data_IF_600041922165
#
_entry.id   IF_600041922165
#
_cell.length_a   1.000
_cell.length_b   1.000
_cell.length_c   1.000
_cell.angle_alpha   90.00
_cell.angle_beta   90.00
_cell.angle_gamma   90.00
#
_symmetry.space_group_name_H-M   'P 1'
#
loop_
_entity.id
_entity.type
_entity.pdbx_description
1 polymer ?
#
# COMPACT_ATOMS: atom_id res chain seq x y z
N UNK A 1 -10.02 -55.01 -10.98
CA UNK A 1 -9.84 -55.85 -9.68
C UNK A 1 -10.47 -57.65 -10.42
N UNK A 2 -10.62 -57.66 -11.55
CA UNK A 2 -10.69 -58.94 -12.61
C UNK A 2 -8.69 -59.72 -12.65
N UNK A 3 -7.83 -58.76 -12.37
CA UNK A 3 -6.74 -59.47 -12.88
C UNK A 3 -5.90 -60.37 -12.25
N UNK A 4 -6.26 -59.45 -10.56
CA UNK A 4 -5.64 -59.99 -9.22
C UNK A 4 -5.95 -61.86 -8.91
N UNK A 5 -7.23 -61.89 -9.21
CA UNK A 5 -7.78 -63.04 -8.53
C UNK A 5 -7.43 -64.01 -9.62
N UNK A 6 -7.37 -64.13 -10.97
CA UNK A 6 -6.94 -64.98 -11.84
C UNK A 6 -5.22 -64.86 -11.70
N UNK A 7 -4.27 -64.11 -11.40
CA UNK A 7 -3.29 -64.30 -11.04
C UNK A 7 -2.57 -65.13 -9.87
N UNK A 8 -3.62 -64.95 -8.54
CA UNK A 8 -3.48 -65.83 -7.81
C UNK A 8 -4.23 -66.78 -8.26
N UNK A 9 -5.33 -67.61 -8.71
CA UNK A 9 -6.03 -68.62 -9.08
C UNK A 9 -4.37 -69.63 -9.67
N UNK A 10 -3.96 -68.77 -10.94
CA UNK A 10 -2.46 -69.69 -11.32
C UNK A 10 -1.95 -69.50 -10.78
N UNK A 11 -0.91 -68.79 -9.12
CA UNK A 11 -0.30 -69.05 -8.72
C UNK A 11 -0.82 -70.05 -7.88
N UNK A 12 -1.67 -70.51 -7.36
CA UNK A 12 -2.41 -71.35 -6.53
C UNK A 12 -2.08 -73.31 -7.55
N UNK A 13 -2.58 -72.85 -8.50
CA UNK A 13 -2.55 -74.17 -9.50
C UNK A 13 -1.08 -74.66 -10.35
N UNK A 14 -0.14 -73.55 -10.09
CA UNK A 14 0.53 -73.80 -10.50
C UNK A 14 1.55 -74.26 -9.17
N UNK A 15 1.60 -73.28 -8.24
CA UNK A 15 1.83 -74.14 -6.98
C UNK A 15 2.24 -75.47 -6.42
N UNK A 16 0.29 -76.00 -6.54
CA UNK A 16 0.04 -77.44 -6.36
C UNK A 16 0.29 -78.53 -7.04
N UNK A 17 0.56 -78.17 -8.59
CA UNK A 17 1.36 -79.12 -9.42
C UNK A 17 2.41 -79.04 -9.24
N UNK A 18 3.64 -77.77 -8.98
CA UNK A 18 5.00 -78.29 -8.81
C UNK A 18 5.02 -78.88 -7.37
N UNK A 19 4.23 -78.75 -6.07
CA UNK A 19 4.05 -79.28 -5.29
C UNK A 19 4.09 -80.97 -5.38
N UNK A 20 3.70 -81.23 -6.40
CA UNK A 20 3.30 -82.99 -6.58
C UNK A 20 4.52 -83.17 -7.43
N UNK A 21 5.29 -82.75 -7.89
CA UNK A 21 6.19 -82.94 -8.73
C UNK A 21 7.73 -83.15 -7.88
N UNK A 22 7.61 -81.90 -6.72
CA UNK A 22 9.00 -81.92 -5.88
C UNK A 22 8.60 -83.27 -4.94
N UNK A 23 7.56 -83.54 -4.39
CA UNK A 23 7.33 -84.91 -3.47
C UNK A 23 7.58 -86.02 -4.51
N UNK A 24 7.18 -85.80 -5.73
CA UNK A 24 7.28 -87.29 -6.25
C UNK A 24 8.70 -87.54 -6.53
N UNK A 25 10.14 -86.39 -6.53
CA UNK A 25 11.14 -86.17 -6.72
C UNK A 25 12.25 -86.82 -5.55
N UNK A 26 11.71 -86.36 -4.03
CA UNK A 26 11.89 -86.50 -3.31
C UNK A 26 11.58 -87.96 -3.01
N UNK A 27 10.56 -88.90 -2.76
CA UNK A 27 9.85 -90.21 -2.79
C UNK A 27 10.91 -90.84 -3.71
N UNK A 28 11.09 -90.55 -4.98
CA UNK A 28 12.24 -91.12 -6.01
C UNK A 28 13.49 -91.74 -5.36
N UNK A 29 14.26 -90.61 -5.08
CA UNK A 29 15.50 -90.47 -4.22
C UNK A 29 15.72 -91.00 -3.13
N UNK A 30 14.54 -91.23 -2.80
CA UNK A 30 14.47 -91.60 -1.11
C UNK A 30 14.35 -93.40 -1.46
N UNK A 31 13.66 -93.85 -2.27
CA UNK A 31 13.67 -95.30 -2.89
C UNK A 31 14.93 -95.92 -3.70
N UNK A 32 15.22 -94.92 -4.07
CA UNK A 32 16.78 -95.40 -5.18
C UNK A 32 17.79 -95.76 -4.14
N UNK A 33 17.89 -94.90 -2.87
CA UNK A 33 18.96 -95.46 -1.67
C UNK A 33 20.30 -94.45 -2.01
N UNK A 34 19.80 -93.46 -3.31
CA UNK A 34 21.04 -92.39 -3.20
C UNK A 34 21.42 -91.76 -2.18
N UNK A 35 23.22 -92.11 -2.20
CA UNK A 35 23.75 -91.53 -0.78
C UNK A 35 24.50 -90.30 -1.52
N UNK A 36 23.98 -89.04 -0.65
CA UNK A 36 24.96 -87.98 -1.21
C UNK A 36 25.95 -87.26 0.02
N UNK A 37 27.34 -87.26 -0.05
CA UNK A 37 28.17 -86.94 0.73
C UNK A 37 28.48 -87.57 2.00
N UNK A 38 28.38 -89.37 1.83
CA UNK A 38 28.33 -90.49 2.76
C UNK A 38 26.25 -90.27 4.02
N UNK A 39 25.89 -89.81 3.47
CA UNK A 39 24.48 -89.30 3.94
C UNK A 39 24.16 -90.67 4.10
N UNK A 40 23.26 -91.27 5.06
CA UNK A 40 22.35 -92.54 5.11
C UNK A 40 20.79 -92.14 4.27
N UNK A 41 20.39 -92.83 3.74
CA UNK A 41 19.64 -92.87 2.70
C UNK A 41 18.59 -92.10 2.65
N UNK A 42 17.86 -92.01 3.93
CA UNK A 42 16.92 -91.63 5.10
C UNK A 42 16.88 -89.52 4.30
N UNK A 43 18.46 -89.37 5.54
CA UNK A 43 18.51 -88.42 5.29
C UNK A 43 19.30 -87.50 3.94
N UNK A 44 19.87 -88.13 3.43
CA UNK A 44 19.78 -87.62 1.66
C UNK A 44 17.88 -87.59 0.99
N UNK A 45 17.62 -88.09 0.87
CA UNK A 45 16.64 -87.86 0.26
C UNK A 45 15.52 -86.77 1.12
N UNK A 46 15.77 -86.58 2.48
CA UNK A 46 15.24 -85.37 3.11
C UNK A 46 15.99 -84.04 2.65
N UNK A 47 17.37 -84.03 2.13
CA UNK A 47 18.02 -83.24 2.09
C UNK A 47 17.86 -82.36 0.43
N UNK A 48 17.48 -83.65 -0.24
CA UNK A 48 17.17 -83.28 -1.96
C UNK A 48 15.62 -82.45 -2.06
N UNK A 49 14.62 -83.03 -1.55
CA UNK A 49 13.33 -82.84 -1.00
C UNK A 49 13.62 -80.71 -0.49
N UNK A 50 13.64 -80.83 0.61
CA UNK A 50 13.98 -79.48 1.45
C UNK A 50 14.96 -78.36 -0.20
N UNK A 51 16.25 -78.82 -0.93
CA UNK A 51 16.95 -78.31 -1.65
C UNK A 51 15.92 -77.92 -3.26
N UNK A 52 15.37 -78.95 -3.49
CA UNK A 52 14.44 -79.11 -4.69
C UNK A 52 12.91 -78.08 -3.61
N UNK A 53 12.65 -77.99 -3.20
CA UNK A 53 11.64 -77.10 -2.08
C UNK A 53 12.03 -75.44 -2.33
N UNK A 54 13.20 -75.54 -1.76
CA UNK A 54 13.64 -74.28 -1.48
C UNK A 54 14.02 -73.50 -3.08
N UNK A 55 14.53 -74.20 -3.92
CA UNK A 55 15.02 -73.91 -5.65
C UNK A 55 13.38 -73.43 -6.12
N UNK A 56 12.26 -74.76 -5.66
CA UNK A 56 10.87 -74.18 -6.57
C UNK A 56 10.31 -72.93 -5.80
N UNK A 57 10.48 -72.38 -4.66
CA UNK A 57 10.37 -71.25 -4.12
C UNK A 57 10.92 -70.16 -4.70
N UNK A 58 12.06 -70.19 -4.90
CA UNK A 58 13.07 -69.26 -5.66
C UNK A 58 12.53 -68.75 -6.29
N UNK A 59 12.08 -69.86 -7.05
CA UNK A 59 11.92 -69.73 -8.69
C UNK A 59 10.67 -69.07 -8.97
N UNK A 60 9.28 -69.73 -8.13
CA UNK A 60 8.51 -68.64 -8.04
C UNK A 60 8.09 -67.35 -7.54
N UNK A 61 9.18 -67.03 -6.60
CA UNK A 61 9.07 -65.41 -6.15
C UNK A 61 10.25 -65.05 -7.41
N UNK A 62 11.06 -65.31 -7.90
CA UNK A 62 11.93 -64.54 -9.11
C UNK A 62 10.64 -64.35 -10.15
N UNK A 63 10.05 -65.34 -10.85
CA UNK A 63 9.24 -65.46 -11.63
C UNK A 63 8.34 -63.99 -11.19
N UNK A 64 7.68 -63.87 -10.05
CA UNK A 64 6.65 -63.10 -9.84
C UNK A 64 7.16 -62.00 -9.52
N UNK A 65 8.49 -61.43 -9.29
CA UNK A 65 9.18 -60.19 -9.29
C UNK A 65 9.70 -59.41 -10.70
N UNK A 66 9.60 -60.78 -11.65
CA UNK A 66 10.30 -60.09 -12.51
C UNK A 66 9.11 -59.96 -13.87
N UNK A 67 7.53 -60.98 -13.30
CA UNK A 67 6.49 -60.36 -14.01
C UNK A 67 5.64 -58.94 -13.51
N UNK A 68 5.64 -59.10 -12.25
CA UNK A 68 5.15 -57.90 -11.52
C UNK A 68 5.97 -56.82 -10.84
N UNK A 69 5.81 -55.57 -12.06
CA UNK A 69 6.53 -54.08 -11.79
C UNK A 69 6.26 -53.62 -10.36
N UNK A 70 4.95 -53.76 -9.50
CA UNK A 70 4.04 -53.35 -8.77
C UNK A 70 4.95 -53.75 -7.27
N UNK A 71 5.44 -55.36 -6.89
CA UNK A 71 5.76 -56.10 -6.68
C UNK A 71 7.00 -55.31 -6.12
N UNK A 72 8.16 -55.38 -7.21
CA UNK A 72 9.48 -54.58 -6.96
C UNK A 72 9.71 -53.46 -6.64
N UNK A 73 8.77 -52.27 -7.43
CA UNK A 73 8.55 -51.72 -6.41
C UNK A 73 8.17 -51.06 -5.15
N UNK A 74 7.05 -52.14 -4.90
CA UNK A 74 6.25 -51.75 -3.36
C UNK A 74 7.76 -52.36 -2.19
N UNK A 75 8.11 -53.99 -2.48
CA UNK A 75 9.39 -54.27 -1.85
C UNK A 75 10.17 -53.23 -1.28
N UNK A 76 10.71 -52.86 -2.64
CA UNK A 76 12.11 -51.86 -2.06
C UNK A 76 12.17 -50.70 -2.29
N UNK A 77 10.80 -49.91 -2.61
CA UNK A 77 11.11 -48.35 -2.85
C UNK A 77 10.14 -48.26 -1.94
N UNK A 78 9.33 -48.63 -0.64
CA UNK A 78 8.53 -47.92 0.39
C UNK A 78 9.07 -47.29 1.30
N UNK A 79 10.33 -46.99 1.67
CA UNK A 79 11.08 -46.57 2.48
C UNK A 79 10.95 -45.31 1.70
N UNK A 80 11.30 -44.80 0.23
CA UNK A 80 11.67 -43.76 -0.99
C UNK A 80 9.78 -43.06 -0.43
N UNK A 81 9.09 -44.29 -1.37
CA UNK A 81 7.41 -43.52 -0.89
C UNK A 81 7.11 -42.52 0.46
N UNK A 82 7.58 -43.51 1.44
CA UNK A 82 7.54 -42.67 3.02
C UNK A 82 8.38 -41.44 2.70
N UNK A 83 9.36 -40.97 2.38
CA UNK A 83 10.16 -39.92 2.35
C UNK A 83 9.71 -38.86 1.89
N UNK A 84 8.94 -39.13 0.36
CA UNK A 84 8.45 -38.59 -0.31
C UNK A 84 6.81 -37.98 0.36
N UNK A 85 6.55 -38.76 0.57
CA UNK A 85 4.96 -38.38 1.39
C UNK A 85 5.09 -37.49 2.69
N UNK A 86 5.83 -37.48 3.11
CA UNK A 86 6.65 -37.12 4.38
C UNK A 86 7.38 -35.39 3.82
N UNK A 87 7.65 -35.48 2.46
CA UNK A 87 8.61 -34.53 1.89
C UNK A 87 7.49 -33.52 1.66
N UNK A 88 6.43 -34.18 0.93
CA UNK A 88 4.96 -33.29 -0.05
C UNK A 88 4.21 -32.88 1.04
N UNK A 89 4.19 -33.48 2.28
CA UNK A 89 3.27 -33.22 3.65
C UNK A 89 3.83 -31.45 3.59
N UNK A 90 4.99 -31.80 4.52
CA UNK A 90 5.76 -30.25 4.36
C UNK A 90 5.91 -29.68 3.98
N UNK A 91 6.06 -29.85 2.58
CA UNK A 91 5.70 -28.43 1.39
C UNK A 91 4.45 -28.08 1.66
N UNK A 92 2.94 -29.23 1.32
CA UNK A 92 2.15 -28.45 1.41
C UNK A 92 1.65 -27.61 2.98
N UNK A 93 2.63 -28.02 3.77
CA UNK A 93 2.18 -27.13 5.17
C UNK A 93 2.94 -25.78 5.24
N UNK A 94 4.21 -25.61 4.62
CA UNK A 94 5.00 -24.45 3.80
C UNK A 94 4.05 -23.19 3.16
N UNK A 95 3.64 -24.16 2.04
CA UNK A 95 2.89 -23.69 1.19
C UNK A 95 1.66 -22.95 1.59
N UNK A 96 1.23 -23.49 2.27
CA UNK A 96 -0.36 -23.28 3.19
C UNK A 96 -0.04 -22.07 3.91
N UNK A 97 1.13 -21.81 4.56
CA UNK A 97 1.57 -20.71 5.36
C UNK A 97 2.62 -19.50 4.98
N UNK A 98 2.55 -19.59 3.65
CA UNK A 98 3.51 -19.01 2.85
C UNK A 98 1.64 -18.24 2.32
N UNK A 99 1.20 -18.84 1.55
CA UNK A 99 -0.51 -18.47 1.24
C UNK A 99 -0.81 -17.58 2.23
N UNK A 100 -1.29 -18.13 3.55
CA UNK A 100 -1.72 -17.20 4.75
C UNK A 100 -0.92 -15.93 5.32
N UNK A 101 -0.05 -16.21 4.80
CA UNK A 101 1.14 -15.04 5.06
C UNK A 101 0.86 -13.30 4.08
N UNK A 102 0.67 -14.30 2.59
CA UNK A 102 0.85 -13.18 1.44
C UNK A 102 -0.62 -13.08 1.47
N UNK A 103 -1.37 -13.66 1.94
CA UNK A 103 -3.06 -13.15 2.10
C UNK A 103 -3.16 -12.19 3.25
N UNK A 104 -2.26 -12.22 4.62
CA UNK A 104 -2.12 -11.24 5.16
C UNK A 104 -1.99 -9.58 4.64
N UNK A 105 -0.37 -10.02 4.28
CA UNK A 105 -0.31 -8.54 3.24
C UNK A 105 -1.25 -8.03 2.85
N UNK A 106 -1.76 -9.03 2.03
CA UNK A 106 -3.18 -8.50 0.90
C UNK A 106 -3.83 -7.66 1.44
N UNK A 107 -4.64 -8.36 2.52
CA UNK A 107 -5.15 -7.37 2.96
C UNK A 107 -4.99 -6.08 4.14
N UNK A 108 -3.63 -5.81 4.38
CA UNK A 108 -3.21 -4.88 4.90
C UNK A 108 -2.81 -3.90 4.22
N UNK A 109 -2.07 -4.55 2.72
CA UNK A 109 -2.11 -3.69 1.64
C UNK A 109 -3.49 -2.60 0.80
N UNK A 110 -4.29 -3.60 0.74
CA UNK A 110 -5.67 -3.01 1.16
C UNK A 110 -6.02 -1.83 1.50
N UNK A 111 -5.92 -2.30 3.32
CA UNK A 111 -6.39 -1.53 4.06
C UNK A 111 -5.63 0.22 4.24
N UNK A 112 -4.50 0.14 3.42
CA UNK A 112 -3.66 0.80 3.80
C UNK A 112 -3.97 1.76 2.16
N UNK A 113 -4.20 1.07 1.46
CA UNK A 113 -4.60 1.80 -0.26
C UNK A 113 -5.79 2.39 -0.06
N UNK A 114 -7.23 1.92 1.06
CA UNK A 114 -8.08 2.70 1.45
C UNK A 114 -7.97 3.67 1.99
N UNK A 115 -7.10 3.99 2.82
CA UNK A 115 -6.64 5.05 3.67
C UNK A 115 -6.28 6.39 2.92
N UNK A 116 -5.11 6.06 2.41
CA UNK A 116 -4.52 6.56 1.39
C UNK A 116 -5.44 7.31 0.47
N UNK A 117 -6.66 6.45 -0.17
CA UNK A 117 -7.53 6.93 -0.96
C UNK A 117 -8.19 8.07 -0.38
N UNK A 118 -8.96 7.59 1.11
CA UNK A 118 -9.56 8.73 2.27
C UNK A 118 -8.86 10.11 1.91
N UNK A 119 -7.42 9.90 2.27
CA UNK A 119 -6.53 11.18 2.32
C UNK A 119 -6.35 12.04 1.43
N UNK A 120 -6.11 11.44 0.56
CA UNK A 120 -6.12 11.80 -0.68
C UNK A 120 -7.45 12.69 -1.02
N UNK A 121 -8.57 12.07 -1.49
CA UNK A 121 -10.00 12.80 -1.31
C UNK A 121 -9.84 14.00 -0.09
N UNK A 122 -9.63 13.64 1.32
CA UNK A 122 -9.45 14.75 2.08
C UNK A 122 -8.65 16.32 1.66
N UNK A 123 -7.54 15.86 0.81
CA UNK A 123 -6.75 16.45 1.11
C UNK A 123 -6.79 17.48 -0.54
N UNK A 124 -7.34 16.85 -1.29
CA UNK A 124 -8.24 17.28 -2.45
C UNK A 124 -9.06 18.68 -2.22
N UNK A 125 -10.35 18.33 -1.03
CA UNK A 125 -11.31 18.97 -0.64
C UNK A 125 -10.23 19.81 0.12
N UNK A 126 -9.71 20.16 0.99
CA UNK A 126 -8.37 20.82 1.55
C UNK A 126 -7.92 22.19 0.30
N UNK A 127 -6.96 21.34 -0.24
CA UNK A 127 -6.75 22.01 -1.13
C UNK A 127 -7.70 23.00 -2.35
N UNK A 128 -9.11 22.44 -2.49
CA UNK A 128 -10.27 23.26 -3.00
C UNK A 128 -10.64 24.69 -2.21
N UNK A 129 -10.87 24.31 -0.71
CA UNK A 129 -11.20 25.38 0.14
C UNK A 129 -9.83 26.52 0.27
N UNK A 130 -8.59 26.18 0.10
CA UNK A 130 -7.71 26.66 0.45
C UNK A 130 -7.57 28.27 -1.05
N UNK A 131 -8.04 27.26 -2.13
CA UNK A 131 -7.81 27.57 -3.49
C UNK A 131 -8.71 28.86 -3.35
N UNK A 132 -10.11 28.24 -3.20
CA UNK A 132 -11.10 29.61 -3.37
C UNK A 132 -11.04 30.58 -1.98
N UNK A 133 -10.61 30.28 -0.89
CA UNK A 133 -9.82 31.14 0.38
C UNK A 133 -9.24 32.22 -0.35
N UNK A 134 -8.05 31.88 -0.91
CA UNK A 134 -7.14 32.55 -1.94
C UNK A 134 -7.49 33.54 -2.98
N UNK A 135 -8.20 33.08 -3.94
CA UNK A 135 -9.18 33.86 -4.77
C UNK A 135 -9.85 35.27 -3.87
N UNK A 136 -10.59 34.64 -3.02
CA UNK A 136 -11.10 35.36 -2.09
C UNK A 136 -10.66 36.94 -1.50
N UNK A 137 -9.79 36.08 -0.67
CA UNK A 137 -8.35 37.20 -0.20
C UNK A 137 -7.84 37.91 -1.53
N UNK A 138 -7.45 37.43 -2.36
CA UNK A 138 -6.80 38.43 -3.53
C UNK A 138 -8.19 39.45 -4.04
N UNK A 139 -9.24 39.00 -3.99
CA UNK A 139 -10.50 40.07 -4.33
C UNK A 139 -10.74 40.97 -3.24
N UNK A 140 -9.98 40.74 -2.15
CA UNK A 140 -10.85 41.21 -0.71
C UNK A 140 -9.38 42.16 -0.88
N UNK A 141 -8.22 42.01 -1.29
CA UNK A 141 -7.46 42.67 -1.57
C UNK A 141 -7.29 44.05 -2.30
N UNK A 142 -7.62 43.75 -3.24
CA UNK A 142 -7.75 44.31 -4.48
C UNK A 142 -9.01 45.30 -4.53
N UNK A 143 -10.35 45.02 -3.44
CA UNK A 143 -11.12 46.12 -3.01
C UNK A 143 -10.87 46.72 -1.88
N UNK A 144 -10.14 46.72 -1.47
CA UNK A 144 -9.45 47.64 -0.29
C UNK A 144 -8.42 48.09 -0.65
N UNK A 145 -7.19 47.86 -1.94
CA UNK A 145 -6.28 48.85 -2.77
C UNK A 145 -7.40 50.16 -3.18
N UNK A 146 -8.22 49.56 -3.76
CA UNK A 146 -8.91 50.54 -4.69
C UNK A 146 -10.07 51.44 -3.73
N UNK A 147 -10.58 50.89 -2.57
CA UNK A 147 -11.22 51.96 -1.57
C UNK A 147 -10.05 53.01 -0.88
N UNK A 148 -8.74 52.58 -0.39
CA UNK A 148 -7.50 53.54 -0.47
C UNK A 148 -7.56 54.47 -1.22
N UNK A 149 -6.84 53.86 -2.57
CA UNK A 149 -6.91 54.93 -3.54
C UNK A 149 -8.36 56.32 -4.00
N UNK A 150 -9.83 55.57 -3.65
CA UNK A 150 -10.62 56.62 -3.53
C UNK A 150 -10.42 57.49 -2.10
N UNK A 151 -10.17 56.46 -0.72
CA UNK A 151 -9.69 57.88 -0.04
C UNK A 151 -8.76 58.75 -0.17
N UNK A 152 -7.24 57.99 -0.52
CA UNK A 152 -6.55 59.27 -0.95
C UNK A 152 -7.07 60.16 -1.71
N UNK A 153 -7.79 60.08 -2.80
CA UNK A 153 -7.76 60.94 -3.86
C UNK A 153 -9.28 62.12 -3.37
N UNK A 154 -10.10 61.34 -2.18
CA UNK A 154 -10.94 62.72 -1.56
C UNK A 154 -10.33 62.96 -0.73
N UNK A 155 -9.40 62.70 -0.04
CA UNK A 155 -8.13 63.64 1.33
C UNK A 155 -7.51 64.59 0.59
N UNK A 156 -7.40 64.23 -0.78
CA UNK A 156 -6.98 65.27 -1.63
C UNK A 156 -7.52 66.20 -2.44
N UNK A 157 -8.71 65.97 -2.34
CA UNK A 157 -9.70 67.58 -2.65
C UNK A 157 -9.98 67.75 -1.86
N UNK A 158 -10.38 66.98 -1.05
CA UNK A 158 -10.88 68.14 0.83
C UNK A 158 -8.96 69.06 0.67
N UNK A 159 -7.80 68.56 0.79
CA UNK A 159 -6.74 69.44 1.42
C UNK A 159 -7.50 70.54 -0.06
N UNK A 160 -7.34 70.44 -1.17
CA UNK A 160 -7.52 71.29 -2.19
C UNK A 160 -8.17 72.41 -2.09
N UNK A 161 -9.67 71.74 -1.43
CA UNK A 161 -11.09 72.86 -1.55
C UNK A 161 -10.73 73.76 -0.03
N UNK A 162 -10.29 72.56 1.36
CA UNK A 162 -9.65 73.73 2.37
C UNK A 162 -8.64 74.92 1.87
N UNK A 163 -7.58 74.73 1.16
CA UNK A 163 -6.46 75.70 0.75
C UNK A 163 -7.30 76.77 0.12
N UNK A 164 -8.30 76.51 -1.08
CA UNK A 164 -8.89 77.44 -1.90
C UNK A 164 -9.49 78.57 -0.69
N UNK A 165 -9.93 77.56 0.38
CA UNK A 165 -10.89 78.82 1.47
C UNK A 165 -10.24 79.06 2.32
N UNK A 166 -8.89 78.85 2.48
CA UNK A 166 -8.30 79.36 3.63
C UNK A 166 -7.80 80.61 2.56
N UNK A 167 -7.18 80.44 0.82
CA UNK A 167 -6.96 81.53 0.41
C UNK A 167 -7.29 82.46 0.25
N UNK A 168 -9.10 82.49 0.00
CA UNK A 168 -10.07 83.51 -0.54
C UNK A 168 -9.88 84.28 1.42
N UNK A 169 -10.26 83.59 2.43
CA UNK A 169 -10.49 84.35 3.62
C UNK A 169 -8.73 85.27 4.49
N UNK A 170 -8.32 84.62 3.39
CA UNK A 170 -6.93 85.78 3.76
C UNK A 170 -6.62 86.82 2.62
N UNK A 171 -7.03 86.94 1.66
CA UNK A 171 -7.72 87.58 0.64
C UNK A 171 -8.23 89.02 1.13
N UNK A 172 -9.60 88.14 1.83
CA UNK A 172 -10.78 89.15 2.24
C UNK A 172 -10.16 89.58 3.37
N UNK A 173 -9.64 88.96 4.17
CA UNK A 173 -8.60 89.60 5.72
C UNK A 173 -7.51 91.13 4.99
N UNK A 174 -7.04 90.86 4.28
CA UNK A 174 -5.83 91.83 3.39
C UNK A 174 -6.61 92.86 2.78
N UNK A 175 -7.84 92.53 2.03
CA UNK A 175 -9.20 93.35 1.61
C UNK A 175 -9.76 94.79 2.85
N UNK A 176 -10.18 94.07 3.88
CA UNK A 176 -10.60 94.43 5.12
C UNK A 176 -9.48 95.40 5.94
N UNK A 177 -8.60 95.02 6.25
CA UNK A 177 -7.55 95.33 6.42
C UNK A 177 -6.73 97.05 5.70
N UNK A 178 -6.71 96.57 4.11
CA UNK A 178 -6.21 97.48 3.51
C UNK A 178 -7.35 98.31 3.61
N UNK A 179 -8.84 98.29 3.42
CA UNK A 179 -10.28 100.02 3.79
C UNK A 179 -9.42 100.43 5.21
N UNK A 180 -9.42 99.45 6.00
CA UNK A 180 -9.60 100.13 7.54
C UNK A 180 -8.23 100.62 7.31
N UNK A 181 -7.36 101.01 7.15
CA UNK A 181 -6.39 101.21 6.90
C UNK A 181 -6.46 102.75 6.32
N UNK A 182 -6.91 102.88 4.80
CA UNK A 182 -7.41 103.67 4.37
C UNK A 182 -8.08 104.09 5.03
N UNK A 183 -9.45 104.02 5.67
CA UNK A 183 -10.33 104.56 6.41
C UNK A 183 -9.77 105.46 7.80
N UNK A 184 -8.77 104.97 8.21
CA UNK A 184 -7.86 105.55 9.50
C UNK A 184 -7.12 106.48 9.19
N UNK A 185 -6.63 106.46 7.69
CA UNK A 185 -6.03 107.53 6.86
C UNK A 185 -6.66 108.79 6.24
N UNK A 186 -7.78 108.78 6.34
CA UNK A 186 -8.72 109.63 5.63
C UNK A 186 -9.31 110.08 7.24
N UNK A 187 -9.55 109.85 8.23
CA UNK A 187 -10.11 110.38 9.60
C UNK A 187 -8.71 110.67 9.86
N UNK A 188 -7.70 110.19 10.29
CA UNK A 188 -6.32 111.21 10.82
C UNK A 188 -6.33 112.50 9.97
N UNK A 189 -6.41 112.66 8.34
CA UNK A 189 -6.23 113.40 7.67
C UNK A 189 -7.34 114.59 7.92
N UNK A 190 -8.78 114.42 8.02
CA UNK A 190 -10.17 115.14 8.38
C UNK A 190 -10.18 115.37 10.01
N UNK A 191 -9.52 114.74 10.84
CA UNK A 191 -9.06 115.62 12.19
C UNK A 191 -7.78 116.40 12.52
N UNK A 192 -6.75 116.03 11.40
CA UNK A 192 -5.44 117.17 11.50
C UNK A 192 -6.09 118.38 10.24
N UNK A 193 -7.20 118.36 9.57
CA UNK A 193 -7.92 119.06 8.94
C UNK A 193 -8.89 120.39 10.10
N UNK A 194 -9.66 119.72 10.74
CA UNK A 194 -10.47 120.07 12.23
C UNK A 194 -9.69 120.74 13.08
N UNK A 195 -8.58 120.30 13.47
CA UNK A 195 -7.73 120.48 14.06
C UNK A 195 -7.05 121.79 13.96
N UNK A 196 -6.67 122.37 12.55
CA UNK A 196 -6.10 123.71 11.72
C UNK A 196 -7.27 124.36 12.20
N UNK A 197 -8.47 123.94 11.49
CA UNK A 197 -9.63 124.70 11.38
C UNK A 197 -9.91 125.50 13.12
N UNK A 198 -9.74 124.42 14.09
CA UNK A 198 -9.97 125.12 15.23
C UNK A 198 -9.12 126.28 15.44
N UNK A 199 -8.11 125.81 15.40
CA UNK A 199 -6.92 126.92 15.56
C UNK A 199 -6.21 128.23 15.32
N UNK A 200 -7.40 128.43 14.39
CA UNK A 200 -7.35 129.36 13.21
C UNK A 200 -8.71 130.04 13.87
N UNK A 201 -9.75 129.61 14.16
CA UNK A 201 -11.11 130.07 15.41
C UNK A 201 -10.47 130.71 16.28
N UNK A 202 -9.94 129.48 17.44
CA UNK A 202 -9.48 130.26 18.46
C UNK A 202 -8.42 131.29 18.07
N UNK A 203 -7.84 131.74 17.37
CA UNK A 203 -6.50 133.26 17.05
C UNK A 203 -7.52 134.11 16.55
N UNK A 204 -8.81 134.15 15.77
CA UNK A 204 -9.99 135.18 15.39
C UNK A 204 -10.53 135.79 16.68
N UNK A 205 -10.56 134.91 17.98
CA UNK A 205 -11.29 135.45 19.37
C UNK A 205 -10.29 135.30 20.33
N UNK A 206 -9.30 136.08 20.09
CA UNK A 206 -8.20 136.58 20.57
C UNK A 206 -7.68 137.86 20.00
#
# INVERSE_FOLDING_TARGET
MSTGYVLVFAILVLGGVIATVGDRLGTRVGKARLSLFNLRPRNTAVVVTVITGTVISATTLTILFLADSQLRTGLFELGKIQDDLVASRKELEDSITEKEMVRRQLLQVKSEQKQLERDKTLTQQQLATVSNQTKQLRTEIHRLQTSRQELVEQREQLIASSQKELSRRNQAIEELQTRSDMEITKRNQEIKRRQEQLRKLEREQQ
#
